data_IF_727116229159
#
_entry.id   IF_727116229159
#
_cell.length_a   1.000
_cell.length_b   1.000
_cell.length_c   1.000
_cell.angle_alpha   90.00
_cell.angle_beta   90.00
_cell.angle_gamma   90.00
#
_symmetry.space_group_name_H-M   'P 1'
#
loop_
_entity.id
_entity.type
_entity.pdbx_description
1 polymer ?
#
# COMPACT_ATOMS: atom_id res chain seq x y z
N UNK A 1 -2.79 -7.45 -8.47
CA UNK A 1 -0.98 -8.24 -8.47
C UNK A 1 -0.54 -7.55 -7.35
N UNK A 2 -0.15 -8.60 -6.78
CA UNK A 2 0.51 -8.09 -5.32
C UNK A 2 1.78 -8.86 -5.00
N UNK A 3 2.87 -7.56 -4.92
CA UNK A 3 4.24 -7.79 -4.93
C UNK A 3 4.75 -8.78 -3.52
N UNK A 4 3.71 -9.05 -2.59
CA UNK A 4 4.53 -9.89 -1.46
C UNK A 4 3.47 -11.31 -1.44
N UNK A 5 2.99 -11.59 -2.57
CA UNK A 5 2.39 -13.25 -2.98
C UNK A 5 3.33 -14.02 -3.48
N UNK A 6 4.11 -13.80 -3.84
CA UNK A 6 5.34 -14.88 -4.48
C UNK A 6 4.90 -16.20 -4.57
N UNK A 7 4.25 -16.80 -3.33
CA UNK A 7 3.79 -18.17 -3.12
C UNK A 7 2.67 -18.72 -3.10
N UNK A 8 1.65 -17.56 -3.63
CA UNK A 8 0.40 -17.45 -4.24
C UNK A 8 0.56 -17.20 -5.98
N UNK A 9 -1.00 -17.99 -6.23
CA UNK A 9 -1.66 -17.49 -7.92
C UNK A 9 -1.74 -16.11 -7.81
N UNK A 10 -0.96 -15.26 -8.39
CA UNK A 10 -0.92 -13.84 -9.07
C UNK A 10 -1.33 -13.68 -10.21
N UNK A 11 -1.92 -12.20 -10.44
CA UNK A 11 -1.64 -11.57 -11.84
C UNK A 11 -0.55 -11.27 -11.86
N UNK A 12 -0.26 -11.54 -13.56
CA UNK A 12 1.00 -11.28 -14.45
C UNK A 12 1.04 -9.52 -14.77
N UNK A 13 2.20 -9.14 -15.11
CA UNK A 13 1.93 -7.33 -15.24
C UNK A 13 1.18 -7.47 -16.62
N UNK A 14 1.60 -8.58 -17.58
CA UNK A 14 0.64 -8.61 -19.00
C UNK A 14 -1.07 -8.56 -18.46
N UNK A 15 -1.49 -9.03 -17.33
CA UNK A 15 -3.01 -9.03 -17.24
C UNK A 15 -3.51 -7.95 -17.15
N UNK A 16 -2.63 -7.20 -16.40
CA UNK A 16 -3.10 -6.03 -16.08
C UNK A 16 -4.30 -5.18 -16.77
N UNK A 17 -4.06 -4.80 -17.99
CA UNK A 17 -5.12 -3.90 -19.08
C UNK A 17 -5.98 -4.88 -18.94
N UNK A 18 -6.16 -6.10 -19.19
CA UNK A 18 -7.28 -6.65 -19.14
C UNK A 18 -8.06 -6.85 -17.96
N UNK A 19 -7.53 -7.09 -16.53
CA UNK A 19 -8.42 -6.86 -14.98
C UNK A 19 -8.66 -5.48 -14.95
N UNK A 20 -7.99 -4.58 -15.65
CA UNK A 20 -8.38 -3.50 -15.71
C UNK A 20 -10.03 -3.03 -16.77
N UNK A 21 -10.03 -3.50 -17.78
CA UNK A 21 -10.73 -3.64 -18.72
C UNK A 21 -11.75 -4.33 -18.16
N UNK A 22 -12.16 -5.14 -17.21
CA UNK A 22 -12.97 -5.75 -17.13
C UNK A 22 -13.50 -5.36 -15.90
N UNK A 23 -12.62 -4.65 -14.65
CA UNK A 23 -13.24 -4.50 -13.73
C UNK A 23 -13.60 -2.87 -14.10
N UNK A 24 -13.72 -2.51 -14.61
CA UNK A 24 -13.98 -1.01 -15.11
C UNK A 24 -15.66 -1.20 -15.98
N UNK A 25 -15.74 -2.25 -16.38
CA UNK A 25 -17.26 -2.59 -16.95
C UNK A 25 -18.26 -2.43 -15.66
N UNK A 26 -17.70 -3.20 -14.49
CA UNK A 26 -18.52 -2.94 -13.49
C UNK A 26 -18.38 -1.94 -12.44
N UNK A 27 -17.66 -0.84 -12.77
CA UNK A 27 -17.49 0.33 -12.16
C UNK A 27 -16.93 0.06 -10.56
N UNK A 28 -15.78 -1.27 -10.63
CA UNK A 28 -15.00 -1.55 -9.45
C UNK A 28 -13.24 -0.71 -9.77
N UNK A 29 -12.96 -0.82 -8.45
CA UNK A 29 -11.55 -0.02 -8.38
C UNK A 29 -10.51 -0.87 -8.30
N UNK A 30 -9.41 -0.49 -9.08
CA UNK A 30 -8.17 -1.50 -9.24
C UNK A 30 -6.67 -1.07 -8.89
N UNK A 31 -6.59 -2.01 -7.63
CA UNK A 31 -5.38 -1.26 -6.79
C UNK A 31 -4.01 -2.33 -6.79
N UNK A 32 -2.71 -1.95 -7.43
CA UNK A 32 -1.70 -1.95 -7.74
C UNK A 32 -1.22 -2.66 -6.05
N UNK A 33 -0.82 -4.06 -5.04
CA UNK A 33 -0.07 -3.51 -4.10
C UNK A 33 1.65 -3.79 -4.15
N UNK A 34 2.69 -2.86 -4.33
CA UNK A 34 3.65 -2.56 -4.28
C UNK A 34 4.40 -2.03 -2.65
N UNK A 35 4.04 -3.05 -1.99
CA UNK A 35 4.38 -2.95 -0.30
C UNK A 35 5.86 -3.75 0.06
N UNK A 36 6.45 -4.21 -0.66
CA UNK A 36 7.53 -4.93 -0.09
C UNK A 36 8.90 -3.75 0.25
N UNK A 37 9.95 -4.26 0.91
CA UNK A 37 11.32 -3.41 0.91
C UNK A 37 12.08 -3.54 -0.24
N UNK A 38 12.50 -2.52 -1.02
CA UNK A 38 13.23 -2.39 -2.00
C UNK A 38 14.30 -2.27 -2.20
N UNK A 39 15.38 -2.63 -2.65
CA UNK A 39 16.78 -2.37 -2.69
C UNK A 39 17.30 -1.96 -4.02
N UNK A 40 17.84 -1.14 -4.08
CA UNK A 40 18.93 -0.17 -5.11
C UNK A 40 18.33 -1.36 -6.48
N UNK A 41 18.71 -2.42 -6.82
CA UNK A 41 18.69 -3.32 -7.85
C UNK A 41 16.97 -3.51 -8.08
N UNK A 42 16.17 -3.09 -7.05
CA UNK A 42 14.51 -3.03 -7.50
C UNK A 42 14.08 -1.79 -8.27
N UNK A 43 14.99 -1.02 -7.96
CA UNK A 43 14.36 0.52 -8.45
C UNK A 43 13.93 0.30 -10.04
N UNK A 44 14.76 -0.01 -10.99
CA UNK A 44 14.45 -0.45 -12.05
C UNK A 44 13.32 -1.18 -12.12
N UNK A 45 12.90 -2.20 -11.87
CA UNK A 45 11.56 -2.91 -11.73
C UNK A 45 10.14 -2.60 -11.45
N UNK A 46 10.67 -1.51 -10.28
CA UNK A 46 9.62 -0.87 -9.81
C UNK A 46 8.88 -0.01 -10.70
N UNK A 47 10.25 0.98 -11.30
CA UNK A 47 9.74 1.80 -12.43
C UNK A 47 8.61 1.44 -13.17
N UNK A 48 9.17 0.13 -14.14
CA UNK A 48 8.89 -0.65 -15.30
C UNK A 48 7.19 -0.98 -15.04
N UNK A 49 7.23 -1.58 -13.55
CA UNK A 49 5.44 -1.80 -13.00
C UNK A 49 5.08 -0.45 -12.86
N UNK A 50 4.90 0.45 -11.98
CA UNK A 50 4.61 1.50 -11.69
C UNK A 50 3.99 2.28 -13.47
N UNK A 51 4.98 2.66 -13.95
CA UNK A 51 4.73 2.49 -16.05
C UNK A 51 3.48 1.99 -15.86
N UNK A 52 3.53 0.57 -16.19
CA UNK A 52 2.91 -0.29 -16.88
C UNK A 52 1.74 -0.60 -15.97
N UNK A 53 0.94 -0.27 -14.58
CA UNK A 53 0.15 -0.09 -14.20
C UNK A 53 -0.53 1.32 -14.36
N UNK A 54 0.39 2.60 -14.42
CA UNK A 54 -0.06 3.71 -15.56
C UNK A 54 -0.37 3.64 -16.44
N UNK A 55 -0.24 3.14 -17.32
CA UNK A 55 -0.67 2.58 -18.76
C UNK A 55 -1.74 1.63 -18.66
N UNK A 56 -2.25 0.68 -17.86
CA UNK A 56 -3.29 0.31 -17.48
C UNK A 56 -4.50 0.76 -17.48
N UNK A 57 -4.11 2.34 -16.47
CA UNK A 57 -5.53 2.91 -15.66
C UNK A 57 -5.97 1.96 -14.26
N UNK A 58 -4.81 1.59 -13.87
CA UNK A 58 -5.08 1.29 -12.03
C UNK A 58 -5.10 2.87 -11.31
N UNK A 59 -6.41 2.18 -10.77
CA UNK A 59 -6.81 3.56 -9.61
C UNK A 59 -5.86 3.92 -8.98
N UNK A 60 -4.90 3.51 -7.87
CA UNK A 60 -3.98 3.52 -7.13
C UNK A 60 -2.74 2.34 -6.86
N UNK A 61 -1.72 2.55 -6.90
CA UNK A 61 -0.81 1.72 -5.90
C UNK A 61 -0.92 2.10 -4.50
N UNK A 62 -0.89 0.69 -3.88
CA UNK A 62 -0.49 0.28 -2.35
C UNK A 62 0.99 0.43 -2.21
N UNK A 63 1.39 1.26 -1.23
CA UNK A 63 3.27 1.17 -1.16
C UNK A 63 3.67 1.47 -0.04
N UNK A 64 4.63 1.30 0.07
CA UNK A 64 4.98 1.44 1.68
C UNK A 64 6.62 1.53 1.58
N UNK A 65 7.57 1.46 0.22
CA UNK A 65 8.79 2.13 -0.09
C UNK A 65 8.82 3.41 -0.32
N UNK A 66 9.60 4.53 -0.15
CA UNK A 66 9.32 5.91 -0.72
C UNK A 66 9.76 5.88 -1.51
N UNK A 67 10.51 4.87 -2.61
CA UNK A 67 11.16 4.90 -3.85
C UNK A 67 9.43 4.89 -4.83
N UNK A 68 8.84 4.09 -4.54
CA UNK A 68 7.59 3.59 -5.16
C UNK A 68 6.72 4.81 -4.98
N UNK A 69 6.64 5.52 -3.60
CA UNK A 69 5.87 6.32 -3.19
C UNK A 69 5.85 7.34 -4.26
N UNK A 70 7.56 8.35 -3.76
CA UNK A 70 7.73 9.05 -4.72
C UNK A 70 7.47 8.89 -6.31
N UNK A 71 7.68 8.08 -7.00
CA UNK A 71 8.11 7.43 -7.96
C UNK A 71 6.35 7.81 -8.81
N UNK A 72 5.66 6.80 -7.95
CA UNK A 72 4.13 7.06 -8.00
C UNK A 72 3.37 8.13 -8.54
N UNK A 73 3.81 8.96 -7.42
CA UNK A 73 3.65 10.62 -7.39
C UNK A 73 4.35 11.56 -8.79
N UNK A 74 5.03 11.09 -8.98
CA UNK A 74 5.91 11.93 -10.02
C UNK A 74 5.31 11.37 -11.53
N UNK A 75 4.93 10.07 -11.70
CA UNK A 75 3.99 9.81 -12.38
C UNK A 75 2.05 10.16 -13.08
N UNK A 76 1.77 10.43 -11.69
CA UNK A 76 0.76 11.14 -11.38
C UNK A 76 -0.23 9.94 -11.35
N UNK A 77 -0.16 8.64 -10.76
CA UNK A 77 -0.76 7.56 -10.07
C UNK A 77 -0.99 7.85 -9.11
N UNK A 78 -2.52 7.67 -8.10
CA UNK A 78 -2.78 7.88 -7.04
C UNK A 78 -1.89 7.08 -6.21
N UNK A 79 -1.48 7.37 -4.77
CA UNK A 79 -0.36 6.19 -3.60
C UNK A 79 -1.83 6.27 -2.73
N UNK A 80 -2.19 5.40 -1.93
CA UNK A 80 -2.54 4.61 -0.91
C UNK A 80 -1.37 4.57 0.11
N UNK A 81 -1.27 4.82 1.08
CA UNK A 81 0.13 4.27 2.34
C UNK A 81 -0.21 2.78 2.71
N UNK A 82 0.34 1.62 2.58
CA UNK A 82 0.37 0.76 3.03
C UNK A 82 0.68 0.79 4.31
N UNK A 83 0.09 -0.50 4.99
CA UNK A 83 0.30 -0.79 6.84
C UNK A 83 1.28 -1.50 6.74
N UNK A 84 2.16 -1.48 5.74
CA UNK A 84 3.82 -2.12 5.90
C UNK A 84 3.98 -1.07 6.52
N UNK A 85 4.21 0.52 7.00
CA UNK A 85 4.64 1.09 7.94
C UNK A 85 4.42 1.73 8.67
N UNK A 86 3.27 0.90 9.44
CA UNK A 86 3.11 0.51 10.79
C UNK A 86 2.13 1.94 11.39
N UNK A 87 1.39 3.00 10.65
CA UNK A 87 0.93 3.95 10.96
C UNK A 87 0.12 4.18 12.37
N UNK A 88 0.48 4.73 13.38
CA UNK A 88 -0.60 3.84 15.04
C UNK A 88 -0.18 5.16 15.07
N UNK A 89 0.01 6.57 15.06
CA UNK A 89 -0.83 7.41 15.39
C UNK A 89 -0.51 8.55 14.67
N UNK A 90 -1.40 10.24 15.08
CA UNK A 90 -1.52 11.22 14.14
C UNK A 90 -0.10 11.57 14.13
N UNK A 91 0.96 11.67 14.26
CA UNK A 91 2.43 12.23 13.67
C UNK A 91 2.57 11.63 13.22
N UNK A 92 2.73 10.49 12.87
CA UNK A 92 3.19 9.04 12.04
C UNK A 92 2.15 10.03 10.36
N UNK A 93 0.65 9.91 10.77
CA UNK A 93 -0.10 9.95 9.92
C UNK A 93 0.00 11.97 9.36
N UNK A 94 0.06 12.80 9.94
CA UNK A 94 0.59 13.64 9.51
C UNK A 94 1.63 13.60 8.25
N UNK A 95 2.77 13.18 8.74
CA UNK A 95 3.83 13.10 8.01
C UNK A 95 3.17 11.98 6.73
N UNK A 96 2.57 11.15 6.80
CA UNK A 96 2.39 10.70 5.56
C UNK A 96 1.22 11.10 4.40
N UNK A 97 0.84 12.03 5.14
CA UNK A 97 -0.61 12.97 4.03
C UNK A 97 -0.18 13.55 3.79
N UNK A 98 1.37 13.70 3.05
CA UNK A 98 1.54 14.91 2.54
C UNK A 98 2.09 14.35 1.05
N UNK A 99 2.27 12.38 1.45
CA UNK A 99 2.38 11.76 0.07
C UNK A 99 1.55 10.92 -0.35
N UNK A 100 0.47 11.19 0.47
CA UNK A 100 -1.06 10.29 0.07
C UNK A 100 -2.17 10.77 0.58
N UNK A 101 -3.61 10.31 -0.24
CA UNK A 101 -4.88 11.04 0.31
C UNK A 101 -5.32 9.78 1.44
N UNK A 102 -5.08 8.74 1.41
CA UNK A 102 -5.57 7.52 1.80
C UNK A 102 -4.47 6.59 2.40
N UNK A 103 -4.66 6.49 4.19
CA UNK A 103 -3.46 5.76 4.72
C UNK A 103 -3.81 4.71 5.55
N UNK A 104 -3.72 3.78 4.63
CA UNK A 104 -3.81 2.23 5.84
C UNK A 104 -3.37 2.46 7.22
N UNK A 105 -4.32 2.25 8.17
CA UNK A 105 -3.73 2.01 9.82
C UNK A 105 -2.99 0.96 10.00
N UNK A 106 -1.91 0.87 11.11
CA UNK A 106 -1.07 -0.26 11.92
C UNK A 106 -2.61 -0.97 12.18
N UNK A 107 -2.62 -2.43 12.45
CA UNK A 107 -3.42 -3.39 12.50
C UNK A 107 -3.77 -3.69 13.88
N UNK A 108 -2.94 -3.22 14.88
CA UNK A 108 -2.65 -3.18 16.34
C UNK A 108 -3.32 -2.62 17.26
N UNK A 109 -3.90 -1.00 16.05
CA UNK A 109 -4.73 -0.38 17.00
C UNK A 109 -6.42 -0.72 17.23
N UNK A 110 -6.82 -0.49 18.57
CA UNK A 110 -8.12 -0.98 18.76
C UNK A 110 -9.18 0.38 18.27
N UNK A 111 -10.49 0.47 18.31
CA UNK A 111 -11.29 1.25 17.91
C UNK A 111 -11.44 2.26 17.91
N UNK A 112 -11.18 2.70 19.56
CA UNK A 112 -10.71 3.78 20.40
C UNK A 112 -9.78 4.49 19.36
N UNK A 113 -8.71 4.11 19.66
CA UNK A 113 -7.16 4.92 18.89
C UNK A 113 -7.74 5.22 17.60
N UNK A 114 -8.14 4.48 16.93
CA UNK A 114 -8.77 5.24 15.15
C UNK A 114 -10.10 6.29 15.25
N UNK A 115 -10.77 5.95 16.06
CA UNK A 115 -11.84 7.07 16.05
C UNK A 115 -11.27 8.32 16.40
N UNK A 116 -10.05 8.49 17.64
CA UNK A 116 -9.36 9.50 18.08
C UNK A 116 -8.54 9.52 16.96
N UNK A 117 -8.01 8.96 16.16
CA UNK A 117 -7.15 9.86 14.98
C UNK A 117 -8.04 10.49 13.82
N UNK A 118 -8.74 9.72 13.53
CA UNK A 118 -9.82 9.74 12.60
C UNK A 118 -10.89 11.55 12.92
N UNK A 119 -10.99 11.75 14.36
CA UNK A 119 -11.50 12.67 14.85
C UNK A 119 -10.70 14.41 14.53
N UNK A 120 -8.63 13.78 14.87
CA UNK A 120 -8.15 15.08 14.82
C UNK A 120 -7.90 15.29 13.45
N UNK A 121 -8.12 14.41 12.42
CA UNK A 121 -8.03 14.79 11.16
C UNK A 121 -9.10 15.38 10.51
N UNK A 122 -10.06 15.29 11.22
CA UNK A 122 -11.46 16.24 10.66
C UNK A 122 -11.36 17.54 11.62
N UNK A 123 -11.32 17.45 12.95
CA UNK A 123 -11.13 18.95 13.47
C UNK A 123 -9.71 19.83 12.95
N UNK A 124 -8.48 19.44 12.45
CA UNK A 124 -7.51 19.88 12.05
C UNK A 124 -7.57 20.16 10.78
N UNK A 125 -8.42 19.41 9.75
CA UNK A 125 -8.80 19.41 8.29
C UNK A 125 -7.33 19.04 7.48
N UNK A 126 -6.72 17.42 8.20
CA UNK A 126 -5.38 16.94 7.41
C UNK A 126 -5.59 16.49 6.33
N UNK A 127 -5.01 17.48 4.84
CA UNK A 127 -5.22 17.34 3.97
C UNK A 127 -4.07 16.78 3.14
N UNK A 128 -4.84 15.64 2.26
CA UNK A 128 -3.32 14.86 1.33
C UNK A 128 -2.89 15.49 -0.06
N UNK A 129 -2.30 15.11 -0.92
CA UNK A 129 -1.96 15.71 -2.11
C UNK A 129 -2.90 16.46 -2.39
N UNK A 130 -3.70 16.12 -2.98
CA UNK A 130 -5.37 16.35 -3.53
C UNK A 130 -5.93 17.52 -3.09
N UNK A 131 -5.48 17.97 -1.70
CA UNK A 131 -6.14 18.73 -1.47
C UNK A 131 -7.47 18.25 -0.36
N UNK A 132 -8.10 17.23 -0.67
CA UNK A 132 -8.75 16.47 0.29
C UNK A 132 -8.52 15.98 1.28
N UNK A 133 -9.51 15.65 2.36
CA UNK A 133 -8.94 15.18 3.35
C UNK A 133 -9.29 14.15 3.50
N UNK A 134 -7.73 13.62 4.54
CA UNK A 134 -7.13 12.04 4.01
C UNK A 134 -7.96 10.97 4.72
N UNK A 135 -8.17 10.28 3.56
CA UNK A 135 -9.08 9.15 4.02
C UNK A 135 -8.13 8.08 4.99
N UNK A 136 -8.92 7.17 5.98
CA UNK A 136 -8.13 6.10 6.80
C UNK A 136 -8.89 5.09 6.19
N UNK A 137 -7.96 3.92 6.11
CA UNK A 137 -8.43 2.18 5.90
C UNK A 137 -7.78 1.69 7.00
N UNK A 138 -8.11 0.72 7.30
CA UNK A 138 -8.32 -0.24 7.88
C UNK A 138 -8.87 -2.03 8.09
N UNK A 139 -8.12 -3.00 8.46
CA UNK A 139 -8.54 -4.29 8.36
C UNK A 139 -9.59 -4.36 9.35
N UNK A 140 -10.98 -4.82 8.32
CA UNK A 140 -12.15 -5.14 9.49
C UNK A 140 -11.93 -7.00 9.35
N UNK A 141 -11.60 -7.45 8.38
CA UNK A 141 -11.45 -9.15 8.75
C UNK A 141 -10.67 -9.59 7.81
N UNK A 142 -10.30 -10.73 7.93
CA UNK A 142 -9.38 -11.67 7.17
C UNK A 142 -8.84 -12.59 7.97
N UNK A 143 -7.25 -13.17 7.77
CA UNK A 143 -6.62 -14.14 8.45
C UNK A 143 -5.82 -12.99 9.31
N UNK A 144 -5.60 -13.42 10.44
CA UNK A 144 -4.80 -13.09 11.62
C UNK A 144 -2.89 -13.26 11.51
N UNK A 145 -2.45 -11.65 10.67
CA UNK A 145 -1.16 -12.50 11.37
C UNK A 145 -0.69 -11.30 12.58
N UNK A 146 0.49 -12.69 13.20
CA UNK A 146 0.88 -11.93 14.65
C UNK A 146 2.13 -11.37 14.18
N UNK A 147 2.67 -11.16 13.18
CA UNK A 147 3.71 -10.59 13.04
C UNK A 147 3.31 -8.60 12.87
N UNK A 148 3.92 -7.42 13.59
CA UNK A 148 4.46 -6.58 12.97
C UNK A 148 4.16 -6.12 11.64
N UNK A 149 3.50 -5.61 10.83
CA UNK A 149 3.60 -5.01 9.36
C UNK A 149 4.91 -4.86 8.93
N UNK A 150 5.15 -4.90 8.07
CA UNK A 150 6.81 -4.70 7.44
C UNK A 150 8.12 -5.09 8.65
N UNK A 151 7.70 -5.60 9.39
CA UNK A 151 8.84 -5.90 10.52
C UNK A 151 8.79 -7.68 10.92
N UNK A 152 8.49 -8.65 9.75
CA UNK A 152 8.53 -10.14 9.82
C UNK A 152 9.77 -10.68 9.72
N UNK A 153 10.04 -11.72 10.41
CA UNK A 153 11.53 -12.16 10.15
C UNK A 153 11.56 -13.44 10.15
N UNK A 154 10.29 -14.29 10.23
CA UNK A 154 9.99 -15.81 10.48
C UNK A 154 10.00 -16.39 9.05
N UNK A 155 9.35 -15.72 8.02
CA UNK A 155 10.02 -16.41 7.10
C UNK A 155 11.10 -16.73 6.53
N UNK A 156 12.34 -15.06 7.11
CA UNK A 156 13.69 -15.20 6.26
C UNK A 156 14.25 -16.46 7.52
N UNK A 157 14.06 -16.56 8.56
CA UNK A 157 14.60 -17.62 9.51
C UNK A 157 14.26 -18.92 9.55
N UNK A 158 13.14 -19.41 8.91
CA UNK A 158 12.12 -20.93 8.71
C UNK A 158 12.99 -21.29 7.48
N UNK A 159 12.87 -20.59 6.33
CA UNK A 159 13.28 -20.80 4.84
C UNK A 159 14.25 -19.84 4.15
N UNK A 160 14.53 -18.85 4.55
CA UNK A 160 15.72 -18.51 4.09
C UNK A 160 15.59 -17.24 3.04
N UNK A 161 14.07 -16.76 3.47
CA UNK A 161 13.17 -15.90 2.07
C UNK A 161 12.39 -14.76 3.01
N UNK A 162 12.76 -13.64 2.90
CA UNK A 162 11.87 -12.45 3.34
C UNK A 162 10.74 -12.34 3.12
N UNK A 163 9.72 -12.40 3.74
CA UNK A 163 8.77 -12.01 3.76
C UNK A 163 8.27 -10.56 3.43
N UNK A 164 9.51 -9.46 3.87
CA UNK A 164 9.33 -8.22 3.86
C UNK A 164 9.55 -7.58 2.40
N UNK A 165 10.07 -8.43 1.66
CA UNK A 165 10.33 -8.96 0.11
C UNK A 165 9.37 -10.08 -0.55
N UNK A 166 8.63 -10.20 -0.49
CA UNK A 166 7.26 -10.41 -0.71
C UNK A 166 7.00 -12.19 -0.56
N UNK A 167 8.19 -13.08 0.08
CA UNK A 167 8.10 -14.46 0.57
C UNK A 167 7.77 -14.75 1.82
N UNK A 168 6.57 -14.42 1.61
CA UNK A 168 5.48 -14.89 3.28
C UNK A 168 4.82 -16.03 3.10
N UNK A 169 5.48 -17.31 3.73
CA UNK A 169 5.04 -18.55 3.75
C UNK A 169 4.42 -18.93 5.25
#
# INVERSE_FOLDING_TARGET
LNMRSHSANNFKMTDLAEIVRICSEYNVKTYLTLNIALFGEDLEDMRRTLDAAKAAGITAVIASDMAAIIYARQIGVEVHISTQLSISNIEALRFYAQFADVIVLARELNLGQVKEIKRIIDEEQICGPSGRIVEIEMFAHGALCMAISGKCYLSLHEYGASANRGSCY
#
